data_IF_685366427923
#
_entry.id   IF_685366427923
#
_cell.length_a   1.000
_cell.length_b   1.000
_cell.length_c   1.000
_cell.angle_alpha   90.00
_cell.angle_beta   90.00
_cell.angle_gamma   90.00
#
_symmetry.space_group_name_H-M   'P 1'
#
loop_
_entity.id
_entity.type
_entity.pdbx_description
1 polymer ?
#
# COMPACT_ATOMS: atom_id res chain seq x y z
N UNK A 1 16.73 -9.62 20.77
CA UNK A 1 17.54 -8.69 19.58
C UNK A 1 17.18 -9.37 18.15
N UNK A 2 17.15 -10.03 17.99
CA UNK A 2 17.06 -11.00 16.51
C UNK A 2 15.52 -10.48 16.15
N UNK A 3 14.47 -10.11 16.72
CA UNK A 3 12.65 -9.97 16.27
C UNK A 3 12.61 -8.71 15.78
N UNK A 4 13.33 -7.66 16.61
CA UNK A 4 13.76 -6.45 16.12
C UNK A 4 14.07 -6.20 14.28
N UNK A 5 15.65 -6.90 14.35
CA UNK A 5 15.75 -7.30 12.97
C UNK A 5 15.36 -7.53 11.95
N UNK A 6 14.77 -8.82 11.98
CA UNK A 6 13.73 -9.46 11.51
C UNK A 6 12.31 -8.28 11.38
N UNK A 7 12.00 -7.58 12.09
CA UNK A 7 11.19 -6.77 11.26
C UNK A 7 11.98 -5.44 10.67
N UNK A 8 12.93 -4.75 11.36
CA UNK A 8 13.71 -4.04 10.35
C UNK A 8 13.87 -4.32 9.16
N UNK A 9 14.29 -5.80 8.57
CA UNK A 9 14.06 -6.17 7.38
C UNK A 9 12.67 -6.48 6.32
N UNK A 10 11.65 -7.03 7.36
CA UNK A 10 10.76 -6.70 6.86
C UNK A 10 10.16 -5.62 6.34
N UNK A 11 10.60 -4.63 7.35
CA UNK A 11 9.54 -3.30 7.01
C UNK A 11 10.41 -2.43 5.50
N UNK A 12 11.64 -2.75 5.62
CA UNK A 12 12.30 -2.27 4.83
C UNK A 12 12.29 -2.72 3.22
N UNK A 13 11.99 -4.30 3.22
CA UNK A 13 11.33 -4.72 2.29
C UNK A 13 9.78 -4.35 1.47
N UNK A 14 8.85 -3.99 2.33
CA UNK A 14 7.76 -3.88 2.75
C UNK A 14 8.16 -2.10 1.82
N UNK A 15 8.92 -1.30 2.13
CA UNK A 15 9.03 0.05 1.83
C UNK A 15 9.37 0.25 0.39
N UNK A 16 10.38 -0.69 0.41
CA UNK A 16 10.90 -0.82 -1.53
C UNK A 16 9.54 -1.32 -2.25
N UNK A 17 8.47 -2.18 -1.83
CA UNK A 17 7.51 -2.22 -2.41
C UNK A 17 6.12 -1.30 -2.45
N UNK A 18 5.97 -0.65 -1.58
CA UNK A 18 5.02 0.51 -1.05
C UNK A 18 5.62 1.21 -2.20
N UNK A 19 6.84 1.63 -2.20
CA UNK A 19 7.53 2.98 -3.01
C UNK A 19 7.23 2.39 -4.73
N UNK A 20 7.92 1.20 -4.95
CA UNK A 20 7.62 0.74 -6.66
C UNK A 20 6.03 0.75 -6.93
N UNK A 21 5.31 0.50 -6.05
CA UNK A 21 3.81 0.14 -6.52
C UNK A 21 3.63 1.99 -6.63
N UNK A 22 3.93 3.08 -5.46
CA UNK A 22 3.28 4.39 -5.50
C UNK A 22 3.83 4.83 -6.98
N UNK A 23 5.04 4.67 -7.67
CA UNK A 23 5.67 5.14 -8.72
C UNK A 23 4.90 4.52 -9.37
N UNK A 24 4.45 3.44 -10.01
CA UNK A 24 3.88 2.89 -10.91
C UNK A 24 2.70 3.66 -10.87
N UNK A 25 2.09 3.85 -10.22
CA UNK A 25 0.21 4.60 -10.10
C UNK A 25 1.20 5.84 -10.25
N UNK A 26 2.20 6.68 -9.98
CA UNK A 26 2.22 7.80 -10.38
C UNK A 26 2.27 8.32 -11.49
N UNK A 27 2.94 7.04 -11.96
CA UNK A 27 3.53 7.39 -13.49
C UNK A 27 2.58 7.32 -14.15
N UNK A 28 2.04 6.12 -14.52
CA UNK A 28 0.75 5.63 -15.08
C UNK A 28 -0.66 6.46 -14.77
N UNK A 29 -0.66 7.26 -14.03
CA UNK A 29 -2.04 7.77 -13.41
C UNK A 29 -3.12 8.22 -14.56
N UNK A 30 -3.04 8.73 -15.13
CA UNK A 30 -3.81 8.78 -16.57
C UNK A 30 -4.39 7.63 -17.30
N UNK A 31 -3.39 6.53 -17.42
CA UNK A 31 -3.45 5.15 -18.51
C UNK A 31 -4.18 4.56 -17.57
N UNK A 32 -4.18 4.69 -16.37
CA UNK A 32 -5.04 3.60 -14.98
C UNK A 32 -6.36 4.15 -14.94
N UNK A 33 -6.62 5.06 -14.94
CA UNK A 33 -8.34 5.71 -15.33
C UNK A 33 -9.31 5.47 -16.62
N UNK A 34 -8.08 5.08 -17.55
CA UNK A 34 -8.53 4.83 -18.79
C UNK A 34 -8.81 3.32 -18.83
N UNK A 35 -7.51 2.58 -18.70
CA UNK A 35 -7.07 1.10 -18.34
C UNK A 35 -6.72 1.03 -16.95
N UNK A 36 -8.09 0.82 -16.41
CA UNK A 36 -7.81 0.28 -14.82
C UNK A 36 -6.57 -2.06 -14.72
N UNK A 37 -7.34 -1.91 -15.54
CA UNK A 37 -6.83 -3.76 -15.33
C UNK A 37 -5.12 -3.61 -15.59
N UNK A 38 -4.77 -2.47 -15.68
CA UNK A 38 -2.69 -2.52 -16.07
C UNK A 38 -2.62 -2.61 -14.60
N UNK A 39 -3.06 -2.25 -13.47
CA UNK A 39 -2.41 -2.19 -12.33
C UNK A 39 -2.68 -3.48 -11.51
N UNK A 40 -3.58 -4.20 -11.65
CA UNK A 40 -3.81 -5.77 -11.53
C UNK A 40 -2.81 -6.56 -12.08
N UNK A 41 -2.10 -6.46 -13.19
CA UNK A 41 -1.26 -7.33 -14.01
C UNK A 41 -0.04 -6.70 -13.74
N UNK A 42 0.51 -5.65 -13.31
CA UNK A 42 2.01 -5.14 -12.77
C UNK A 42 2.55 -5.15 -11.47
N UNK A 43 1.37 -5.68 -10.79
CA UNK A 43 1.62 -5.72 -9.33
C UNK A 43 0.76 -6.34 -8.68
N UNK A 44 1.30 -7.68 -7.72
CA UNK A 44 1.28 -8.78 -7.07
C UNK A 44 0.63 -8.08 -5.48
N UNK A 45 -1.09 -7.56 -5.60
CA UNK A 45 -1.64 -6.54 -4.40
C UNK A 45 -2.12 -7.89 -3.68
N UNK A 46 -2.09 -9.03 -3.97
CA UNK A 46 -2.21 -9.84 -2.83
C UNK A 46 -1.29 -10.25 -2.01
N UNK A 47 0.17 -10.23 -2.54
CA UNK A 47 1.26 -10.28 -1.87
C UNK A 47 1.92 -9.30 -1.10
N UNK A 48 1.38 -7.93 -1.36
CA UNK A 48 1.72 -6.91 -0.68
C UNK A 48 0.74 -6.51 0.59
N UNK A 49 -0.33 -6.91 0.10
CA UNK A 49 -1.20 -7.09 1.24
C UNK A 49 -1.06 -7.82 2.39
N UNK A 50 -0.44 -9.32 2.10
CA UNK A 50 -0.31 -9.68 2.88
C UNK A 50 0.95 -9.70 3.85
N UNK A 51 2.14 -9.00 3.29
CA UNK A 51 2.95 -8.65 3.91
C UNK A 51 2.83 -7.76 4.99
N UNK A 52 1.73 -6.55 4.40
CA UNK A 52 1.17 -5.83 5.60
C UNK A 52 0.80 -6.21 6.38
N UNK A 53 -0.18 -7.49 6.64
CA UNK A 53 -0.78 -8.26 7.73
C UNK A 53 0.11 -8.68 8.65
N UNK A 54 1.14 -9.88 8.00
CA UNK A 54 2.29 -10.47 8.59
C UNK A 54 3.22 -9.05 9.53
N UNK A 55 3.40 -8.14 8.85
CA UNK A 55 3.87 -7.28 9.77
C UNK A 55 3.45 -6.58 10.71
N UNK A 56 1.64 -6.34 10.71
CA UNK A 56 1.24 -5.97 11.95
C UNK A 56 1.11 -7.20 12.95
N UNK A 57 0.75 -8.55 12.43
CA UNK A 57 0.64 -9.76 13.46
C UNK A 57 1.91 -10.10 13.78
N UNK A 58 3.46 -9.46 13.47
CA UNK A 58 4.84 -9.90 14.13
C UNK A 58 4.81 -8.77 14.67
N UNK A 59 4.32 -7.26 14.94
CA UNK A 59 4.27 -6.49 15.96
C UNK A 59 3.42 -6.63 17.37
N UNK A 60 2.92 -7.54 17.05
CA UNK A 60 1.46 -7.80 18.25
C UNK A 60 2.27 -8.96 18.77
N UNK A 61 3.13 -9.40 18.50
CA UNK A 61 3.53 -11.15 18.79
C UNK A 61 5.44 -10.18 19.72
N UNK A 62 5.25 -8.98 19.82
CA UNK A 62 6.58 -8.47 20.44
C UNK A 62 6.49 -8.48 21.52
N UNK A 63 7.99 -8.34 22.49
CA UNK A 63 8.19 -8.34 23.71
C UNK A 63 7.95 -6.88 24.21
N UNK A 64 7.11 -6.75 24.77
CA UNK A 64 6.66 -5.10 25.79
C UNK A 64 8.02 -4.94 26.46
N UNK A 65 8.54 -3.09 25.95
CA UNK A 65 9.25 -2.55 26.68
C UNK A 65 8.80 -1.41 26.31
N UNK A 66 9.64 -0.07 26.93
CA UNK A 66 9.71 1.10 26.59
C UNK A 66 9.68 1.63 24.98
N UNK A 67 10.58 0.97 24.24
CA UNK A 67 10.88 0.92 23.11
C UNK A 67 10.27 0.49 21.92
N UNK A 68 9.70 -1.21 22.46
CA UNK A 68 8.78 -1.74 21.57
C UNK A 68 7.43 -1.14 21.66
N UNK A 69 7.05 -0.43 22.61
CA UNK A 69 5.72 -0.23 22.63
C UNK A 69 5.45 1.01 21.59
N UNK A 70 6.22 2.06 21.47
CA UNK A 70 6.31 3.06 20.35
C UNK A 70 6.61 2.48 19.06
N UNK A 71 7.45 1.64 19.14
CA UNK A 71 7.10 0.87 17.65
C UNK A 71 5.94 -0.07 17.23
N UNK A 72 5.00 -0.33 18.11
CA UNK A 72 3.68 -1.26 18.07
C UNK A 72 2.70 -0.05 17.79
N UNK A 73 2.88 0.78 18.57
CA UNK A 73 1.77 2.09 18.45
C UNK A 73 2.29 2.20 16.93
N UNK A 74 3.25 2.58 16.20
CA UNK A 74 3.74 3.14 14.94
C UNK A 74 3.21 2.31 14.12
N UNK A 75 2.82 0.97 13.73
CA UNK A 75 2.53 0.03 13.20
C UNK A 75 1.31 0.11 12.81
N UNK A 76 0.90 0.23 14.43
CA UNK A 76 -0.63 0.48 14.02
C UNK A 76 -1.47 1.42 13.76
N UNK A 77 -0.97 2.46 13.41
CA UNK A 77 -1.10 3.46 12.42
C UNK A 77 -1.03 3.57 10.87
N UNK A 78 -0.63 2.34 10.06
CA UNK A 78 -0.72 1.82 9.35
C UNK A 78 -2.00 2.13 8.59
N UNK A 79 -2.38 2.41 7.14
CA UNK A 79 -3.24 2.15 6.82
C UNK A 79 -3.48 0.84 6.63
N UNK A 80 -5.01 0.45 6.55
CA UNK A 80 -5.65 -0.77 6.28
C UNK A 80 -5.63 -0.77 4.90
N UNK A 81 -5.26 -1.06 4.07
CA UNK A 81 -4.97 -1.84 2.98
C UNK A 81 -5.12 -3.19 2.48
N UNK A 82 -6.26 -3.15 1.47
CA UNK A 82 -6.79 -4.09 1.19
C UNK A 82 -6.86 -4.71 -0.63
N UNK A 83 -6.99 -6.04 -0.60
CA UNK A 83 -7.38 -6.03 -2.12
C UNK A 83 -8.41 -5.56 -2.91
N UNK A 84 -9.44 -5.18 -2.28
CA UNK A 84 -10.50 -4.30 -2.52
C UNK A 84 -9.97 -3.00 -3.51
N UNK A 85 -9.04 -2.49 -2.44
CA UNK A 85 -8.48 -0.85 -2.95
C UNK A 85 -7.83 -1.04 -4.02
N UNK A 86 -7.58 -2.37 -4.78
CA UNK A 86 -6.33 -2.29 -5.94
C UNK A 86 -7.28 -2.95 -7.05
N UNK A 87 -8.36 -3.41 -6.76
CA UNK A 87 -9.48 -3.25 -7.77
C UNK A 87 -10.67 -2.66 -7.65
N UNK A 88 -9.98 -1.71 -9.21
CA UNK A 88 -10.13 -0.44 -9.43
C UNK A 88 -11.74 -0.86 -10.53
N UNK A 89 -11.92 -1.62 -11.08
CA UNK A 89 -13.03 -2.21 -12.12
C UNK A 89 -13.95 -2.57 -11.39
N UNK A 90 -15.46 -2.16 -11.28
CA UNK A 90 -16.56 -2.65 -11.23
C UNK A 90 -17.75 -2.90 -12.03
N UNK A 91 -17.55 -2.11 -13.39
CA UNK A 91 -18.72 -2.19 -14.14
C UNK A 91 -18.42 -3.56 -15.32
N UNK A 92 -18.98 -4.82 -15.25
CA UNK A 92 -18.82 -5.57 -16.34
C UNK A 92 -19.41 -5.21 -17.83
N UNK A 93 -18.68 -4.03 -17.82
CA UNK A 93 -18.96 -3.26 -19.27
C UNK A 93 -17.54 -3.12 -20.08
N UNK A 94 -17.22 -3.82 -20.86
CA UNK A 94 -15.95 -3.58 -21.48
C UNK A 94 -15.78 -2.48 -21.51
N UNK A 95 -14.20 -1.95 -21.71
CA UNK A 95 -13.74 -0.47 -21.38
C UNK A 95 -14.69 0.42 -22.58
N UNK A 96 -13.93 -0.10 -23.90
CA UNK A 96 -14.60 0.38 -24.95
C UNK A 96 -15.93 0.36 -25.66
N UNK A 97 -16.88 0.01 -24.77
CA UNK A 97 -18.52 0.23 -24.88
C UNK A 97 -18.49 1.53 -24.08
N UNK A 98 -17.64 2.20 -23.03
CA UNK A 98 -18.03 2.81 -22.12
C UNK A 98 -17.48 4.31 -23.47
N UNK A 99 -16.62 4.25 -23.90
CA UNK A 99 -16.37 5.27 -25.04
C UNK A 99 -17.07 5.69 -25.82
N UNK A 100 -18.16 4.86 -26.66
CA UNK A 100 -19.49 4.80 -27.51
C UNK A 100 -20.43 5.35 -26.06
N UNK A 101 -20.91 5.10 -25.24
CA UNK A 101 -21.63 5.68 -24.28
C UNK A 101 -21.02 6.65 -23.35
N UNK A 102 -20.35 8.04 -24.14
CA UNK A 102 -19.71 8.65 -23.81
C UNK A 102 -20.14 9.18 -21.98
N UNK A 103 -21.90 9.45 -21.94
CA UNK A 103 -21.63 9.71 -20.08
C UNK A 103 -21.83 8.68 -18.87
N UNK A 104 -22.09 7.32 -19.87
CA UNK A 104 -21.47 6.56 -18.95
C UNK A 104 -19.89 6.43 -19.18
N UNK A 105 -19.20 6.62 -19.55
CA UNK A 105 -17.65 6.11 -19.89
C UNK A 105 -17.04 7.65 -18.61
N UNK A 106 -18.14 8.83 -18.82
CA UNK A 106 -17.46 9.57 -18.08
C UNK A 106 -17.39 9.39 -16.89
N UNK A 107 -18.71 8.91 -15.87
CA UNK A 107 -19.02 8.48 -14.76
C UNK A 107 -18.36 7.24 -13.93
N UNK A 108 -17.84 6.65 -14.89
CA UNK A 108 -17.12 5.38 -14.83
C UNK A 108 -15.51 5.61 -14.47
N UNK A 109 -15.04 7.04 -15.80
CA UNK A 109 -13.70 7.39 -15.72
C UNK A 109 -13.52 7.88 -14.28
N UNK A 110 -14.60 8.47 -13.70
CA UNK A 110 -14.46 9.93 -12.63
C UNK A 110 -14.59 8.61 -11.24
N UNK A 111 -15.06 7.40 -11.36
CA UNK A 111 -15.21 6.49 -10.17
C UNK A 111 -13.66 6.02 -9.99
N UNK A 112 -13.20 5.64 -11.27
CA UNK A 112 -11.62 4.94 -11.47
C UNK A 112 -10.90 5.89 -10.68
N UNK A 113 -11.24 7.48 -11.35
CA UNK A 113 -10.43 8.60 -10.74
C UNK A 113 -10.50 8.38 -9.32
N UNK A 114 -11.43 8.28 -8.61
CA UNK A 114 -11.48 8.55 -7.10
C UNK A 114 -10.98 7.48 -6.26
N UNK A 115 -11.43 6.27 -7.05
CA UNK A 115 -10.61 5.12 -6.52
C UNK A 115 -8.90 5.13 -6.42
N UNK A 116 -8.00 5.78 -7.78
CA UNK A 116 -6.88 5.81 -7.90
C UNK A 116 -6.13 6.70 -6.55
N UNK A 117 -7.13 7.36 -6.40
CA UNK A 117 -6.43 8.85 -5.90
C UNK A 117 -6.72 7.99 -4.56
N UNK A 118 -7.70 6.91 -3.78
CA UNK A 118 -7.84 6.93 -2.91
C UNK A 118 -7.02 5.91 -2.16
N UNK A 119 -6.14 4.96 -3.18
CA UNK A 119 -4.82 4.40 -3.21
C UNK A 119 -3.64 4.70 -2.86
N UNK A 120 -3.64 5.76 -3.44
CA UNK A 120 -2.57 6.84 -3.63
C UNK A 120 -2.18 7.38 -2.50
N UNK A 121 -3.28 7.94 -2.40
CA UNK A 121 -3.30 8.81 -0.59
C UNK A 121 -2.82 7.86 0.40
N UNK A 122 -3.66 6.38 0.38
CA UNK A 122 -3.11 5.38 1.25
C UNK A 122 -1.65 4.61 1.59
N UNK A 123 -1.35 4.67 -0.05
CA UNK A 123 0.36 4.11 -0.33
C UNK A 123 0.74 5.60 0.32
N UNK A 124 0.70 6.72 0.15
CA UNK A 124 1.41 7.75 0.74
C UNK A 124 1.69 7.98 2.32
N UNK A 125 0.72 7.48 3.01
CA UNK A 125 0.39 7.57 4.13
C UNK A 125 1.07 6.06 4.85
N UNK A 126 1.37 4.81 4.27
CA UNK A 126 2.12 3.94 4.44
C UNK A 126 3.70 4.10 4.26
N UNK A 127 4.32 5.07 3.08
CA UNK A 127 5.31 5.16 2.99
C UNK A 127 5.96 6.22 4.41
N UNK A 128 4.93 7.18 4.14
CA UNK A 128 5.42 8.30 5.72
C UNK A 128 5.80 7.28 6.87
N UNK A 129 4.93 6.31 7.03
CA UNK A 129 4.84 5.29 8.53
C UNK A 129 5.72 4.71 8.46
N UNK A 130 6.10 4.15 7.39
CA UNK A 130 7.37 2.64 7.35
C UNK A 130 8.38 3.69 7.15
N UNK A 131 8.93 5.16 6.80
CA UNK A 131 9.97 5.52 7.07
C UNK A 131 10.23 6.19 8.33
N UNK A 132 9.40 6.77 9.09
CA UNK A 132 9.39 6.75 10.46
C UNK A 132 9.83 5.08 11.11
N UNK A 133 9.17 4.45 10.92
CA UNK A 133 9.27 3.31 11.87
C UNK A 133 10.57 2.63 11.43
N UNK A 134 11.32 2.50 10.09
CA UNK A 134 12.38 2.45 9.63
C UNK A 134 13.59 3.20 10.35
N UNK A 135 13.68 4.67 10.68
CA UNK A 135 13.97 5.33 11.23
C UNK A 135 14.38 4.80 12.18
N UNK A 136 13.17 4.84 13.54
CA UNK A 136 13.10 4.18 14.81
C UNK A 136 13.88 2.64 14.76
N UNK A 137 13.62 1.89 13.93
CA UNK A 137 14.14 0.29 14.08
C UNK A 137 15.70 0.53 13.94
N UNK A 138 16.27 1.38 12.91
CA UNK A 138 17.46 1.37 12.45
C UNK A 138 18.46 1.74 13.93
N UNK A 139 17.35 3.30 14.61
CA UNK A 139 18.35 3.81 15.84
C UNK A 139 18.16 2.75 16.82
N UNK A 140 17.20 1.87 17.46
CA UNK A 140 17.14 0.30 17.79
C UNK A 140 18.69 -0.33 17.85
N UNK A 141 18.50 -0.58 16.38
CA UNK A 141 18.92 -2.06 16.40
C UNK A 141 20.85 -1.68 16.28
N UNK A 142 20.68 -0.19 16.58
CA UNK A 142 22.19 0.12 15.74
C UNK A 142 23.23 0.94 17.46
N UNK A 143 21.87 0.87 18.03
CA UNK A 143 22.02 1.88 19.92
C UNK A 143 22.57 0.03 20.94
N UNK A 144 22.88 -1.04 20.26
CA UNK A 144 23.28 -2.35 20.95
C UNK A 144 24.38 -2.42 20.49
#
# INVERSE_FOLDING_TARGET
MTQLVSLKVSIYNFAIETNRISQLIDSRFTNLIFYPNILEADIDYKNYCNQLDAIKKYSDQLTINDDTIIIKEKISELPTISQSDFQIYSWGINQYMLFILLPLGLIGWTNTYFKIIKLQTKLKDTERTIGTLSFMLKALTNSN
#
